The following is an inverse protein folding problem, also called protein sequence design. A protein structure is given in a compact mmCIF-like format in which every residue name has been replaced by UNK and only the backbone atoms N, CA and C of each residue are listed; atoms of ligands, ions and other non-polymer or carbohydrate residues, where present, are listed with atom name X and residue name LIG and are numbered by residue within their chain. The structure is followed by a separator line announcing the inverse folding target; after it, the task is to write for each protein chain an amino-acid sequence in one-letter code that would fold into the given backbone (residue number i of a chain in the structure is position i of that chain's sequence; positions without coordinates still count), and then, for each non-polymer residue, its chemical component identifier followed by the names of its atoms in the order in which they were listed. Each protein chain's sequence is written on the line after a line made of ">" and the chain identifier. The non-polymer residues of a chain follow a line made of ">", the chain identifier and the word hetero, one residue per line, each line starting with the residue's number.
data_IF_313293910475
#
_entry.id   IF_313293910475
#
_cell.length_a   1.000
_cell.length_b   1.000
_cell.length_c   1.000
_cell.angle_alpha   90.00
_cell.angle_beta   90.00
_cell.angle_gamma   90.00
#
_symmetry.space_group_name_H-M   'P 1'
#
loop_
_entity.id
_entity.type
_entity.pdbx_description
1 polymer ?
#
# COMPACT_ATOMS: atom_id res chain seq x y z
N UNK A 1 -20.88 19.38 -22.44
CA UNK A 1 -20.10 18.42 -21.61
C UNK A 1 -20.40 17.14 -21.14
N UNK A 2 -20.41 16.54 -22.35
CA UNK A 2 -20.64 14.88 -21.71
C UNK A 2 -20.69 14.51 -20.20
N UNK A 3 -21.52 13.75 -20.16
CA UNK A 3 -20.96 13.19 -18.50
C UNK A 3 -19.73 12.09 -18.14
N UNK A 4 -19.52 11.17 -19.58
CA UNK A 4 -18.09 10.91 -19.66
C UNK A 4 -17.05 11.61 -19.20
N UNK A 5 -16.89 12.79 -19.62
CA UNK A 5 -15.89 13.73 -19.90
C UNK A 5 -15.58 14.01 -18.51
N UNK A 6 -16.24 14.48 -17.58
CA UNK A 6 -15.77 14.40 -15.68
C UNK A 6 -15.27 13.34 -14.98
N UNK A 7 -15.54 12.55 -15.35
CA UNK A 7 -15.38 10.92 -14.38
C UNK A 7 -13.77 11.15 -14.91
N UNK A 8 -13.88 11.22 -16.54
CA UNK A 8 -11.77 11.27 -17.03
C UNK A 8 -11.00 12.13 -16.19
N UNK A 9 -11.43 13.09 -15.73
CA UNK A 9 -10.54 14.20 -15.26
C UNK A 9 -10.57 13.60 -13.16
N UNK A 10 -10.89 13.46 -12.71
CA UNK A 10 -9.96 12.50 -11.39
C UNK A 10 -9.43 11.42 -11.72
N UNK A 11 -9.69 10.73 -12.52
CA UNK A 11 -8.89 9.01 -13.11
C UNK A 11 -7.43 9.92 -13.96
N UNK A 12 -7.39 10.93 -14.82
CA UNK A 12 -6.70 11.64 -15.10
C UNK A 12 -5.52 12.00 -14.20
N UNK A 13 -6.23 12.62 -13.03
CA UNK A 13 -5.45 13.64 -11.95
C UNK A 13 -4.37 12.55 -11.01
N UNK A 14 -5.09 11.56 -10.76
CA UNK A 14 -5.01 10.37 -9.73
C UNK A 14 -3.73 9.40 -10.47
N UNK A 15 -3.95 9.10 -12.05
CA UNK A 15 -3.28 8.21 -12.84
C UNK A 15 -1.82 9.47 -12.81
N UNK A 16 -1.75 10.54 -13.02
CA UNK A 16 -0.75 11.44 -13.25
C UNK A 16 0.17 11.43 -11.43
N UNK A 17 -0.69 11.48 -10.82
CA UNK A 17 -0.29 10.74 -9.43
C UNK A 17 0.88 10.20 -9.19
N UNK A 18 -0.16 8.96 -9.55
CA UNK A 18 1.39 7.47 -9.50
C UNK A 18 2.17 7.54 -9.98
N UNK A 19 1.75 8.05 -11.21
CA UNK A 19 3.43 8.21 -12.60
C UNK A 19 4.36 8.91 -11.83
N UNK A 20 4.30 10.33 -11.22
CA UNK A 20 4.90 10.75 -10.33
C UNK A 20 5.59 10.25 -8.70
N UNK A 21 4.96 9.59 -8.58
CA UNK A 21 5.20 8.47 -7.58
C UNK A 21 6.19 7.87 -7.88
N UNK A 22 6.29 7.44 -9.20
CA UNK A 22 6.95 6.55 -9.48
C UNK A 22 7.98 7.36 -10.32
N UNK A 23 7.79 8.09 -10.75
CA UNK A 23 9.36 9.02 -11.36
C UNK A 23 10.05 9.04 -9.91
N UNK A 24 9.41 9.46 -8.64
CA UNK A 24 10.32 9.48 -7.60
C UNK A 24 11.20 8.40 -7.07
N UNK A 25 10.59 6.99 -7.53
CA UNK A 25 11.80 5.72 -7.36
C UNK A 25 12.82 5.84 -8.25
N UNK A 26 12.91 6.41 -9.94
CA UNK A 26 13.53 6.95 -10.88
C UNK A 26 14.71 7.74 -10.48
N UNK A 27 14.01 8.79 -10.05
CA UNK A 27 14.96 10.11 -8.80
C UNK A 27 15.90 9.47 -7.90
N UNK A 28 15.01 8.18 -7.02
CA UNK A 28 16.01 7.86 -6.18
C UNK A 28 17.00 7.29 -6.10
N UNK A 29 16.52 5.93 -7.46
CA UNK A 29 17.70 5.36 -8.13
C UNK A 29 18.72 6.10 -8.65
N UNK A 30 18.53 7.20 -9.32
CA UNK A 30 19.91 7.99 -10.31
C UNK A 30 20.36 8.68 -8.99
N UNK A 31 20.12 9.01 -8.32
CA UNK A 31 20.47 9.84 -7.21
C UNK A 31 21.59 8.86 -6.80
N UNK A 32 21.37 7.87 -5.96
CA UNK A 32 21.90 6.26 -5.59
C UNK A 32 23.20 6.32 -6.45
N UNK A 33 22.63 5.99 -7.66
CA UNK A 33 24.08 5.33 -8.13
C UNK A 33 25.07 6.67 -8.95
N UNK A 34 24.30 7.96 -9.08
CA UNK A 34 25.42 9.31 -9.06
C UNK A 34 26.25 9.25 -8.00
N UNK A 35 26.01 9.06 -6.45
CA UNK A 35 26.83 8.84 -5.70
C UNK A 35 27.94 7.89 -5.49
N UNK A 36 27.94 7.14 -6.89
CA UNK A 36 29.02 6.21 -6.68
C UNK A 36 28.69 5.12 -5.91
N UNK A 37 27.45 4.82 -5.56
CA UNK A 37 27.29 3.57 -4.60
C UNK A 37 26.42 2.77 -5.15
N UNK A 38 26.65 1.45 -4.93
CA UNK A 38 26.44 -0.34 -5.62
C UNK A 38 25.20 -0.83 -4.61
N UNK A 39 24.34 -0.89 -5.78
CA UNK A 39 23.11 -1.82 -5.62
C UNK A 39 23.78 -3.16 -4.73
N UNK A 40 24.64 -3.76 -4.73
CA UNK A 40 25.37 -4.87 -4.43
C UNK A 40 25.81 -4.82 -3.01
N UNK A 41 26.58 -3.56 -2.24
CA UNK A 41 26.91 -3.12 -1.54
C UNK A 41 25.89 -2.83 -0.21
N UNK A 42 24.58 -2.22 -1.02
CA UNK A 42 23.32 -1.52 -0.08
C UNK A 42 22.40 -2.13 -0.53
N UNK A 43 21.95 -3.56 -0.52
CA UNK A 43 20.66 -4.39 -0.88
C UNK A 43 19.66 -4.06 0.09
N UNK A 44 19.59 -3.33 1.27
CA UNK A 44 18.12 -2.12 1.45
C UNK A 44 18.04 -1.30 0.70
N UNK A 45 18.50 -0.87 0.49
CA UNK A 45 18.40 0.26 -0.54
C UNK A 45 17.37 -0.03 -2.12
N UNK A 46 17.43 -1.14 -2.56
CA UNK A 46 17.27 -1.71 -3.58
C UNK A 46 16.25 -2.65 -3.52
N UNK A 47 15.42 -2.84 -1.88
CA UNK A 47 14.49 -4.05 -1.71
C UNK A 47 13.58 -2.93 -0.72
N UNK A 48 14.01 -1.38 -0.53
CA UNK A 48 12.91 -0.29 -0.37
C UNK A 48 12.15 -0.05 -1.60
N UNK A 49 13.24 0.50 -2.40
CA UNK A 49 12.51 0.93 -3.95
C UNK A 49 11.56 -0.39 -4.36
N UNK A 50 11.86 -1.45 -4.34
CA UNK A 50 11.16 -2.42 -5.06
C UNK A 50 10.24 -2.77 -4.08
N UNK A 51 10.20 -2.74 -2.97
CA UNK A 51 8.88 -2.45 -2.25
C UNK A 51 7.86 -1.56 -2.83
N UNK A 52 8.61 -0.22 -2.53
CA UNK A 52 7.80 0.89 -3.12
C UNK A 52 6.84 1.16 -4.29
N UNK A 53 7.91 0.29 -5.31
CA UNK A 53 7.61 0.09 -6.68
C UNK A 53 6.13 -0.94 -6.89
N UNK A 54 6.25 -1.76 -6.40
CA UNK A 54 5.31 -3.01 -6.19
C UNK A 54 4.26 -2.23 -5.41
N UNK A 55 4.47 -1.38 -4.12
CA UNK A 55 3.07 -1.20 -3.52
C UNK A 55 2.35 0.16 -4.61
N UNK A 56 3.07 0.74 -5.22
CA UNK A 56 2.96 1.93 -6.01
C UNK A 56 1.87 0.89 -7.43
N UNK A 57 2.72 0.34 -8.05
CA UNK A 57 2.52 -0.45 -9.27
C UNK A 57 0.84 -1.16 -8.77
N UNK A 58 1.25 -2.33 -7.55
CA UNK A 58 -0.40 -3.11 -7.32
C UNK A 58 -1.70 -2.31 -6.98
N UNK A 59 -1.09 -0.97 -6.58
CA UNK A 59 -1.91 0.32 -5.80
C UNK A 59 -2.68 0.95 -6.99
N UNK A 60 -1.90 0.89 -8.16
CA UNK A 60 -2.44 1.58 -9.67
C UNK A 60 -3.37 0.92 -10.43
N UNK A 61 -3.13 -0.87 -10.32
CA UNK A 61 -3.76 -1.59 -10.74
C UNK A 61 -5.27 -2.15 -10.47
N UNK A 62 -5.17 -1.78 -8.76
CA UNK A 62 -6.13 -2.68 -7.69
C UNK A 62 -7.01 -0.84 -8.23
N UNK A 63 -6.71 0.14 -7.98
CA UNK A 63 -7.46 1.21 -8.11
C UNK A 63 -7.96 1.50 -9.65
N UNK A 64 -7.40 0.98 -10.26
CA UNK A 64 -8.13 0.62 -11.93
C UNK A 64 -9.53 -0.25 -11.91
N UNK A 65 -9.11 -1.19 -11.51
CA UNK A 65 -10.04 -2.06 -11.60
C UNK A 65 -11.02 -2.42 -10.31
N UNK A 66 -11.06 -1.13 -9.92
CA UNK A 66 -12.26 -1.04 -8.54
C UNK A 66 -13.62 -0.59 -8.94
N UNK A 67 -14.55 -1.86 -9.08
CA UNK A 67 -15.85 -1.13 -9.82
C UNK A 67 -16.36 -0.98 -8.89
N UNK A 68 -16.00 0.17 -7.39
CA UNK A 68 -16.43 0.96 -6.80
C UNK A 68 -17.60 2.32 -7.03
N UNK A 69 -18.98 1.94 -6.69
CA UNK A 69 -19.53 3.19 -7.54
C UNK A 69 -19.34 4.25 -7.20
N UNK A 70 -18.43 5.08 -5.97
CA UNK A 70 -18.36 6.02 -5.32
C UNK A 70 -16.50 6.54 -5.82
N UNK A 71 -15.83 5.29 -6.67
CA UNK A 71 -15.12 6.16 -7.65
C UNK A 71 -15.35 6.37 -9.39
N UNK A 72 -16.71 6.28 -9.56
CA UNK A 72 -17.55 6.28 -11.00
C UNK A 72 -18.21 7.32 -10.83
N UNK A 73 -18.73 7.82 -9.58
CA UNK A 73 -19.50 9.17 -9.56
C UNK A 73 -18.59 10.56 -10.13
N UNK A 74 -19.45 11.14 -10.90
CA UNK A 74 -18.83 12.59 -11.05
C UNK A 74 -18.55 13.69 -10.31
N UNK A 75 -17.66 14.47 -9.76
CA UNK A 75 -17.41 15.33 -8.78
C UNK A 75 -18.02 16.35 -9.13
N UNK A 76 -19.30 16.33 -8.67
CA UNK A 76 -20.34 17.66 -9.13
C UNK A 76 -20.10 18.98 -7.90
N UNK A 77 -19.59 18.83 -6.58
CA UNK A 77 -19.43 19.35 -5.75
C UNK A 77 -18.08 19.29 -4.77
N UNK A 78 -17.37 20.70 -4.30
CA UNK A 78 -16.12 20.24 -3.43
C UNK A 78 -16.44 19.62 -2.47
N UNK A 79 -17.67 19.77 -1.58
CA UNK A 79 -18.24 19.50 -0.55
C UNK A 79 -18.60 18.16 -0.53
N UNK A 80 -18.52 16.87 -1.77
CA UNK A 80 -19.01 16.25 -1.95
C UNK A 80 -18.21 14.85 -1.42
N UNK A 81 -19.44 13.79 -1.34
CA UNK A 81 -18.48 12.37 -0.98
C UNK A 81 -17.29 11.94 -1.93
N UNK A 82 -17.60 12.35 -3.79
CA UNK A 82 -16.75 11.65 -4.52
C UNK A 82 -15.28 12.71 -4.17
N UNK A 83 -15.26 13.81 -3.77
CA UNK A 83 -14.21 14.81 -3.80
C UNK A 83 -13.84 14.11 -2.91
N UNK A 84 -14.27 13.76 -1.39
CA UNK A 84 -13.58 13.18 -0.38
C UNK A 84 -13.05 11.79 -0.44
N UNK A 85 -12.96 10.95 -1.61
CA UNK A 85 -12.81 9.96 -1.86
C UNK A 85 -11.72 10.23 -3.04
N UNK A 86 -11.40 11.38 -3.35
CA UNK A 86 -10.24 11.80 -4.42
C UNK A 86 -9.43 11.90 -3.24
N UNK A 87 -9.82 13.16 -2.14
CA UNK A 87 -8.76 13.17 -1.91
C UNK A 87 -7.79 12.27 -0.84
N UNK A 88 -8.64 11.46 -0.43
CA UNK A 88 -8.13 10.37 0.22
C UNK A 88 -7.56 9.39 -0.73
N UNK A 89 -7.92 9.15 -2.27
CA UNK A 89 -6.94 8.55 -3.22
C UNK A 89 -5.17 9.01 -3.46
N UNK A 90 -5.62 10.85 -3.58
CA UNK A 90 -4.55 11.40 -3.75
C UNK A 90 -3.67 11.50 -2.13
N UNK A 91 -4.07 11.20 -1.30
CA UNK A 91 -3.16 11.26 -0.08
C UNK A 91 -2.59 10.10 0.38
N UNK A 92 -3.16 8.58 -0.02
CA UNK A 92 -2.32 7.52 -0.68
C UNK A 92 -1.30 7.48 -0.98
N UNK A 93 -1.68 8.17 -2.35
CA UNK A 93 -0.59 8.33 -3.02
C UNK A 93 0.98 9.02 -2.95
N UNK A 94 0.08 10.35 -2.14
CA UNK A 94 1.35 11.03 -1.38
C UNK A 94 1.73 10.50 -0.71
N UNK A 95 1.46 9.43 0.52
CA UNK A 95 2.29 8.38 1.52
C UNK A 95 2.76 7.14 0.90
N UNK A 96 2.71 7.08 -0.50
CA UNK A 96 3.73 5.93 -1.53
C UNK A 96 5.17 7.10 -1.49
N UNK A 97 4.45 8.16 -2.24
CA UNK A 97 5.73 9.29 -2.70
C UNK A 97 6.67 9.63 -1.48
N UNK A 98 5.84 9.69 -0.11
CA UNK A 98 6.97 10.03 0.73
C UNK A 98 7.84 8.59 1.26
N UNK A 99 6.99 7.44 1.36
CA UNK A 99 7.75 5.73 1.52
C UNK A 99 8.85 5.83 0.77
N UNK A 100 8.94 6.20 -0.79
CA UNK A 100 9.89 6.14 -1.68
C UNK A 100 10.95 7.41 -0.86
N UNK A 101 10.15 8.17 -0.98
CA UNK A 101 11.43 9.58 -0.94
C UNK A 101 12.72 9.43 0.52
N UNK A 102 11.70 8.53 1.64
CA UNK A 102 12.67 8.08 2.84
C UNK A 102 13.33 6.81 2.69
N UNK A 103 13.64 6.70 0.95
CA UNK A 103 14.90 5.57 1.05
C UNK A 103 16.04 6.41 2.06
N UNK A 104 16.45 4.74 2.61
CA UNK A 104 17.97 5.42 3.75
C UNK A 104 19.05 5.12 2.82
N UNK A 105 19.97 5.81 2.29
CA UNK A 105 21.18 5.69 1.67
C UNK A 105 22.21 6.05 1.88
N UNK A 106 23.34 5.32 2.26
CA UNK A 106 24.67 5.39 2.62
C UNK A 106 25.23 6.91 1.84
N UNK A 107 25.22 7.87 2.89
CA UNK A 107 26.15 9.36 2.38
C UNK A 107 27.37 9.30 2.60
N UNK A 108 28.87 9.72 2.11
CA UNK A 108 30.11 8.99 2.44
C UNK A 108 30.62 9.25 3.69
N UNK A 109 29.64 9.91 4.67
CA UNK A 109 30.99 10.36 6.12
C UNK A 109 30.24 9.75 7.24
N UNK A 110 29.14 9.26 7.33
CA UNK A 110 28.32 9.01 8.59
C UNK A 110 27.62 7.61 9.35
N UNK A 111 27.87 7.13 10.02
CA UNK A 111 27.34 5.41 10.40
C UNK A 111 25.94 5.77 10.14
N UNK A 112 25.84 5.03 8.78
CA UNK A 112 23.99 5.06 8.22
C UNK A 112 23.56 4.31 9.86
N UNK A 113 22.55 4.75 10.48
CA UNK A 113 21.55 4.17 11.41
C UNK A 113 20.64 3.70 10.63
N UNK A 114 20.61 1.98 9.74
CA UNK A 114 19.55 1.85 9.39
C UNK A 114 18.24 1.79 10.19
N UNK A 115 16.96 2.01 9.83
CA UNK A 115 16.08 1.92 11.03
C UNK A 115 14.80 1.56 10.08
N UNK A 116 14.80 0.30 9.70
CA UNK A 116 13.75 0.08 8.63
C UNK A 116 11.91 -0.06 9.68
N UNK A 117 11.70 1.20 10.73
CA UNK A 117 10.84 1.67 11.33
C UNK A 117 9.95 2.63 10.05
N UNK A 118 11.03 3.13 9.48
CA UNK A 118 10.44 4.23 8.82
C UNK A 118 9.35 3.93 7.74
N UNK A 119 10.09 2.48 7.21
CA UNK A 119 8.98 1.72 6.22
C UNK A 119 7.66 1.39 6.63
N UNK A 120 7.98 0.49 7.81
CA UNK A 120 7.02 -0.33 8.73
C UNK A 120 6.13 0.88 9.19
N UNK A 121 6.31 2.31 9.29
CA UNK A 121 5.55 3.45 9.43
C UNK A 121 4.21 3.54 8.80
N UNK A 122 5.06 3.91 7.47
CA UNK A 122 4.70 4.59 6.56
C UNK A 122 3.77 3.01 5.93
N UNK A 123 3.98 1.90 5.74
CA UNK A 123 3.16 1.22 5.78
C UNK A 123 1.88 0.48 6.89
N UNK A 124 2.27 1.04 7.81
CA UNK A 124 0.76 0.95 8.53
C UNK A 124 -0.13 2.26 8.40
N UNK A 125 0.74 3.24 7.66
CA UNK A 125 -0.19 4.39 7.75
C UNK A 125 -0.89 4.18 6.44
N UNK A 126 -0.20 3.52 5.43
CA UNK A 126 -1.13 3.12 3.83
C UNK A 126 -2.01 2.15 4.28
N UNK A 127 -1.89 0.81 5.10
CA UNK A 127 -2.84 -0.04 4.72
C UNK A 127 -3.98 0.53 5.92
N UNK A 128 -3.95 1.89 6.82
CA UNK A 128 -4.66 2.44 7.51
C UNK A 128 -5.66 3.75 6.72
N UNK A 129 -5.16 3.84 5.77
CA UNK A 129 -5.58 4.44 4.59
C UNK A 129 -6.57 3.80 3.85
N UNK A 130 -6.11 3.13 3.53
CA UNK A 130 -6.89 1.47 3.08
C UNK A 130 -8.28 1.34 3.72
N UNK A 131 -8.21 0.94 4.57
CA UNK A 131 -9.12 0.88 5.63
C UNK A 131 -10.29 1.90 5.93
N UNK A 132 -9.28 3.09 5.97
CA UNK A 132 -10.49 4.36 6.14
C UNK A 132 -11.51 4.49 4.90
N UNK A 133 -10.48 4.29 3.74
CA UNK A 133 -10.99 4.58 1.92
C UNK A 133 -12.35 3.62 1.99
N UNK A 134 -12.65 2.53 2.68
CA UNK A 134 -13.46 0.81 2.60
C UNK A 134 -14.25 1.36 3.46
N UNK A 135 -14.16 2.14 4.56
CA UNK A 135 -15.17 2.97 5.37
C UNK A 135 -15.93 4.04 4.99
N UNK A 136 -15.09 5.38 4.42
CA UNK A 136 -15.70 6.21 3.42
C UNK A 136 -16.67 5.45 2.11
N UNK A 137 -16.07 5.16 1.59
CA UNK A 137 -16.67 4.00 0.34
C UNK A 137 -18.17 3.41 0.62
N UNK A 138 -17.82 2.35 1.45
CA UNK A 138 -19.14 1.89 2.07
C UNK A 138 -19.97 2.27 3.23
N UNK A 139 -19.66 2.74 3.75
CA UNK A 139 -20.17 2.82 5.19
C UNK A 139 -20.88 4.62 5.38
N UNK A 140 -19.90 5.45 4.40
CA UNK A 140 -21.01 6.69 4.54
C UNK A 140 -21.73 6.86 3.06
N UNK A 141 -23.23 6.64 3.18
CA UNK A 141 -24.29 7.19 1.90
C UNK A 141 -24.51 8.23 2.95
N UNK A 142 -24.38 9.40 1.82
CA UNK A 142 -23.95 11.07 1.97
C UNK A 142 -25.13 10.98 0.99
N UNK A 143 -26.72 10.89 1.33
CA UNK A 143 -27.49 11.42 0.82
C UNK A 143 -28.37 12.37 0.93
N UNK A 144 -28.65 13.35 0.00
CA UNK A 144 -28.74 14.81 0.27
C UNK A 144 -29.55 15.66 1.24
N UNK A 145 -30.43 14.71 2.23
CA UNK A 145 -31.35 15.19 2.91
C UNK A 145 -31.46 15.05 4.16
N UNK A 146 -30.52 13.66 4.84
CA UNK A 146 -30.40 13.38 6.38
C UNK A 146 -28.98 12.41 6.05
N UNK A 147 -27.94 12.94 7.30
CA UNK A 147 -26.73 12.07 7.42
C UNK A 147 -27.30 10.60 8.32
N UNK A 148 -27.82 10.11 7.36
CA UNK A 148 -28.28 8.94 8.54
C UNK A 148 -26.80 7.63 7.63
N UNK A 149 -26.02 7.72 8.97
CA UNK A 149 -25.31 6.62 9.03
C UNK A 149 -25.85 5.24 8.30
N UNK A 150 -26.19 4.44 7.58
CA UNK A 150 -27.01 3.74 7.25
C UNK A 150 -25.50 2.73 6.97
N UNK A 151 -24.92 2.21 7.94
CA UNK A 151 -24.21 0.89 8.06
C UNK A 151 -24.47 -0.10 7.50
N UNK A 152 -24.33 -0.66 6.38
CA UNK A 152 -24.20 -1.80 5.45
C UNK A 152 -23.30 -2.38 6.07
N UNK A 153 -23.21 -2.97 7.62
CA UNK A 153 -21.91 -3.82 8.21
C UNK A 153 -21.62 -4.88 7.50
N UNK A 154 -22.72 -5.61 7.01
CA UNK A 154 -22.63 -6.66 5.99
C UNK A 154 -21.57 -6.93 4.87
N UNK A 155 -21.57 -6.00 4.41
CA UNK A 155 -20.50 -5.57 3.11
C UNK A 155 -19.22 -4.96 3.36
N UNK A 156 -19.35 -3.99 4.49
CA UNK A 156 -18.33 -3.60 5.53
C UNK A 156 -17.59 -5.08 5.75
N UNK A 157 -18.09 -5.75 7.02
CA UNK A 157 -17.13 -7.09 7.64
C UNK A 157 -16.54 -7.93 6.14
N UNK A 158 -17.27 -8.06 5.38
CA UNK A 158 -16.77 -8.87 4.24
C UNK A 158 -15.70 -8.95 3.57
N UNK A 159 -15.36 -7.16 3.60
CA UNK A 159 -14.04 -6.64 3.23
C UNK A 159 -13.11 -5.96 3.92
N UNK A 160 -13.81 -5.25 5.14
CA UNK A 160 -12.34 -4.78 5.96
C UNK A 160 -11.68 -5.43 6.56
N UNK A 161 -12.07 -6.80 7.26
CA UNK A 161 -11.60 -7.98 7.99
C UNK A 161 -10.20 -7.76 7.18
N UNK A 162 -9.91 -7.78 5.75
CA UNK A 162 -8.58 -7.69 5.02
C UNK A 162 -6.82 -6.86 5.69
N UNK A 163 -7.99 -5.77 5.23
CA UNK A 163 -7.19 -4.61 5.87
C UNK A 163 -7.14 -4.38 7.49
N UNK A 164 -7.70 -5.02 8.41
CA UNK A 164 -7.33 -5.11 9.85
C UNK A 164 -6.26 -6.41 9.92
N UNK A 165 -6.72 -7.24 9.40
CA UNK A 165 -5.39 -8.45 9.38
C UNK A 165 -3.89 -8.23 9.00
N UNK A 166 -3.78 -7.54 8.12
CA UNK A 166 -2.29 -6.59 7.13
C UNK A 166 -2.55 -5.86 8.46
N UNK A 167 -2.97 -4.72 8.93
CA UNK A 167 -2.42 -3.94 9.81
C UNK A 167 -2.36 -4.56 11.46
N UNK A 168 -2.43 -5.16 11.51
CA UNK A 168 -2.13 -6.29 12.90
C UNK A 168 -0.84 -6.71 12.60
N UNK A 169 -0.67 -7.37 11.40
CA UNK A 169 0.79 -8.25 10.87
C UNK A 169 1.46 -6.78 11.15
N UNK A 170 1.41 -5.96 10.26
CA UNK A 170 2.41 -4.79 10.73
C UNK A 170 3.05 -4.75 11.68
N UNK A 171 1.59 -4.15 12.46
CA UNK A 171 1.14 -3.58 13.76
C UNK A 171 2.63 -4.39 14.93
N UNK A 172 2.75 -5.92 14.48
CA UNK A 172 3.60 -6.39 15.50
C UNK A 172 5.05 -6.40 15.49
N UNK A 173 6.09 -6.37 13.86
CA UNK A 173 7.04 -6.21 13.92
C UNK A 173 7.85 -4.81 14.17
N UNK A 174 6.62 -3.70 13.81
CA UNK A 174 6.68 -2.15 14.39
C UNK A 174 6.62 -1.78 15.58
N UNK A 175 5.93 -2.24 16.68
CA UNK A 175 6.59 -3.00 18.22
C UNK A 175 7.53 -3.11 18.60
N UNK A 176 8.08 -4.26 18.01
CA UNK A 176 9.31 -4.77 18.60
C UNK A 176 10.25 -4.12 18.19
N UNK A 177 10.68 -3.38 16.95
CA UNK A 177 11.62 -2.48 16.60
C UNK A 177 11.63 -1.57 16.85
N UNK A 178 10.77 -0.98 17.72
CA UNK A 178 10.79 0.95 17.86
C UNK A 178 11.69 1.19 18.67
N UNK A 179 13.20 0.46 19.20
CA UNK A 179 13.87 1.05 19.74
C UNK A 179 15.46 0.53 19.46
N UNK A 180 15.45 0.09 18.42
CA UNK A 180 16.63 -1.28 17.85
C UNK A 180 17.16 -0.35 16.68
N UNK A 181 18.64 -0.02 17.01
CA UNK A 181 19.14 0.01 15.56
C UNK A 181 19.23 -1.58 14.53
N UNK A 182 19.07 -1.54 13.52
CA UNK A 182 18.76 -2.34 12.35
C UNK A 182 19.83 -3.00 11.47
N UNK A 183 20.40 -4.22 11.37
CA UNK A 183 21.75 -4.55 10.62
C UNK A 183 21.12 -4.37 9.46
N UNK A 184 22.13 -4.14 8.19
CA UNK A 184 21.56 -4.16 6.83
C UNK A 184 20.95 -5.41 6.25
N UNK A 185 21.20 -6.50 6.83
CA UNK A 185 20.38 -7.99 6.50
C UNK A 185 18.98 -7.77 6.91
N UNK A 186 18.88 -7.69 8.00
CA UNK A 186 17.38 -7.51 9.20
C UNK A 186 16.44 -6.11 8.12
N UNK A 187 17.43 -5.30 7.88
CA UNK A 187 16.11 -4.23 6.98
C UNK A 187 15.53 -5.15 5.58
N UNK A 188 16.79 -5.55 4.98
CA UNK A 188 16.18 -6.52 4.00
C UNK A 188 14.54 -7.22 4.14
N UNK A 189 15.11 -7.76 5.40
CA UNK A 189 14.40 -9.05 5.68
C UNK A 189 12.32 -8.07 5.81
N UNK A 190 12.90 -7.16 6.60
CA UNK A 190 11.70 -6.13 6.76
C UNK A 190 11.16 -5.98 5.65
N UNK A 191 11.70 -5.47 4.51
CA UNK A 191 11.03 -5.21 3.35
C UNK A 191 10.32 -6.39 2.97
N UNK A 192 10.91 -7.48 2.56
CA UNK A 192 10.48 -8.81 2.11
C UNK A 192 9.05 -9.06 2.96
N UNK A 193 9.19 -8.85 4.26
CA UNK A 193 8.43 -8.97 5.37
C UNK A 193 7.12 -8.14 4.85
N UNK A 194 7.29 -6.95 4.88
CA UNK A 194 6.08 -6.10 4.66
C UNK A 194 5.29 -6.02 2.67
N UNK A 195 6.64 -6.06 2.22
CA UNK A 195 6.05 -7.03 0.85
C UNK A 195 4.73 -8.46 1.08
N UNK A 196 5.77 -8.63 1.36
CA UNK A 196 4.94 -10.00 1.57
C UNK A 196 3.14 -9.65 2.44
N UNK A 197 3.58 -9.06 3.27
CA UNK A 197 2.04 -8.59 3.52
C UNK A 197 0.90 -7.43 2.81
N UNK A 198 1.73 -6.77 2.05
CA UNK A 198 1.17 -6.34 0.79
C UNK A 198 0.53 -7.42 -0.29
N UNK A 199 1.35 -8.37 -0.68
CA UNK A 199 0.94 -9.18 -1.74
C UNK A 199 -0.59 -9.98 -0.69
N UNK A 200 -0.20 -10.19 0.16
CA UNK A 200 -1.38 -10.83 0.78
C UNK A 200 -2.85 -9.99 1.19
N UNK A 201 -2.22 -8.66 1.12
CA UNK A 201 -3.81 -7.38 1.22
C UNK A 201 -4.38 -7.83 -0.38
N UNK A 202 -3.45 -7.40 -1.26
CA UNK A 202 -4.07 -7.49 -2.82
C UNK A 202 -4.42 -8.88 -2.73
N UNK A 203 -4.32 -10.11 -2.97
CA UNK A 203 -4.90 -11.34 -2.68
C UNK A 203 -5.74 -11.25 -2.21
N UNK A 204 -6.10 -11.58 -1.07
CA UNK A 204 -7.47 -11.45 -0.46
C UNK A 204 -8.59 -10.68 -1.19
N UNK A 205 -7.77 -9.04 -1.44
CA UNK A 205 -9.23 -8.39 -1.95
C UNK A 205 -9.43 -8.93 -3.40
N UNK A 206 -8.98 -9.53 -4.07
CA UNK A 206 -9.24 -10.34 -5.32
C UNK A 206 -10.22 -11.06 -5.34
N UNK A 207 -10.09 -12.50 -4.49
CA UNK A 207 -11.03 -13.73 -4.24
C UNK A 207 -12.51 -13.07 -4.33
N UNK A 208 -13.02 -12.13 -3.61
CA UNK A 208 -14.41 -11.44 -3.24
C UNK A 208 -14.87 -11.00 -4.67
N UNK A 209 -13.78 -10.70 -5.24
CA UNK A 209 -14.38 -10.43 -6.88
C UNK A 209 -14.73 -11.79 -8.01
N UNK A 210 -13.27 -12.86 -7.73
CA UNK A 210 -13.34 -13.73 -9.12
C UNK A 210 -14.16 -15.57 -8.36
N UNK A 211 -15.00 -15.06 -7.27
CA UNK A 211 -15.20 -16.37 -6.91
C UNK A 211 -15.94 -17.23 -7.68
N UNK A 212 -16.83 -16.55 -8.86
CA UNK A 212 -17.81 -17.32 -9.26
C UNK A 212 -17.25 -17.60 -11.22
N UNK A 213 -16.34 -17.35 -11.47
CA UNK A 213 -15.07 -17.86 -13.04
C UNK A 213 -14.24 -18.53 -13.15
N UNK A 214 -13.20 -18.99 -12.76
CA UNK A 214 -12.08 -19.60 -13.28
C UNK A 214 -11.81 -20.89 -12.05
N UNK A 215 -11.26 -22.06 -12.39
CA UNK A 215 -11.51 -23.02 -11.88
C UNK A 215 -9.05 -23.20 -11.41
N UNK A 216 -8.84 -22.96 -12.99
CA UNK A 216 -7.22 -22.66 -12.97
C UNK A 216 -6.63 -21.34 -11.98
N UNK A 217 -7.24 -20.51 -11.79
CA UNK A 217 -6.68 -19.56 -11.21
C UNK A 217 -7.04 -19.64 -9.42
N UNK A 218 -7.21 -20.52 -9.32
CA UNK A 218 -7.70 -21.12 -7.98
C UNK A 218 -6.47 -21.71 -6.88
N UNK A 219 -5.69 -22.49 -7.76
CA UNK A 219 -4.76 -23.51 -7.26
C UNK A 219 -3.52 -22.41 -7.16
N UNK A 220 -2.94 -21.56 -8.04
CA UNK A 220 -2.21 -20.58 -7.95
C UNK A 220 -2.37 -19.79 -6.34
N UNK A 221 -3.83 -19.47 -6.39
CA UNK A 221 -4.14 -17.90 -5.36
C UNK A 221 -4.10 -19.06 -4.03
N UNK A 222 -4.26 -20.53 -3.78
CA UNK A 222 -4.18 -21.41 -2.73
C UNK A 222 -3.10 -21.49 -2.06
N UNK A 223 -1.92 -21.32 -3.53
CA UNK A 223 -0.35 -21.39 -3.17
C UNK A 223 -0.09 -19.83 -2.37
N UNK A 224 -0.09 -19.32 -2.69
CA UNK A 224 -0.22 -17.92 -2.37
C UNK A 224 -0.59 -17.39 -1.24
N UNK A 225 -2.02 -17.87 -0.80
CA UNK A 225 -3.01 -17.81 0.49
C UNK A 225 -2.15 -18.38 1.62
N UNK A 226 -1.96 -19.67 1.58
CA UNK A 226 -1.00 -20.38 2.64
C UNK A 226 0.41 -20.02 2.41
N UNK A 227 1.13 -19.71 1.52
CA UNK A 227 2.51 -19.65 1.32
C UNK A 227 2.56 -17.47 1.72
N UNK A 228 1.99 -17.14 1.33
CA UNK A 228 2.80 -15.65 1.46
C UNK A 228 2.39 -15.27 3.48
N UNK A 229 1.34 -15.85 4.31
CA UNK A 229 1.40 -16.19 5.12
C UNK A 229 2.63 -16.61 6.46
N UNK A 230 2.75 -17.85 5.69
CA UNK A 230 3.72 -18.94 6.05
C UNK A 230 5.09 -18.41 5.95
N UNK A 231 5.59 -17.97 4.38
CA UNK A 231 6.98 -16.58 4.56
C UNK A 231 6.76 -15.30 5.33
N UNK A 232 5.61 -14.56 5.57
CA UNK A 232 5.90 -13.76 6.64
C UNK A 232 5.65 -14.06 7.92
N UNK A 233 5.26 -14.98 8.04
CA UNK A 233 5.70 -15.54 9.75
C UNK A 233 7.13 -16.16 9.90
N UNK A 234 7.45 -16.72 8.49
CA UNK A 234 8.72 -16.78 8.73
C UNK A 234 9.65 -16.10 8.79
N UNK A 235 9.65 -15.18 7.90
CA UNK A 235 10.37 -13.86 8.31
C UNK A 235 10.52 -13.26 9.56
N UNK A 236 9.43 -12.88 9.75
CA UNK A 236 9.08 -12.25 11.31
C UNK A 236 9.73 -13.39 12.39
N UNK A 237 9.55 -14.51 12.33
CA UNK A 237 10.53 -15.72 13.14
C UNK A 237 11.95 -15.14 12.77
N UNK A 238 12.65 -15.27 11.68
CA UNK A 238 14.38 -15.61 11.50
C UNK A 238 14.55 -14.11 11.73
N UNK A 239 13.50 -12.65 11.84
CA UNK A 239 14.19 -11.35 12.32
C UNK A 239 14.18 -11.47 13.94
N UNK A 240 12.67 -12.25 14.55
CA UNK A 240 12.56 -12.37 15.92
C UNK A 240 14.26 -12.75 16.46
N UNK A 241 14.74 -14.31 15.49
CA UNK A 241 16.20 -15.02 15.96
C UNK A 241 16.90 -14.63 15.72
N UNK A 242 17.14 -13.37 15.00
CA UNK A 242 18.77 -12.88 14.53
C UNK A 242 18.66 -11.34 15.43
N UNK A 243 18.13 -11.10 16.47
CA UNK A 243 17.54 -9.95 16.79
C UNK A 243 18.43 -9.87 18.32
#
# INVERSE_FOLDING_TARGET
>A
MTLNNTNRLRFDFIGMAFALALGQVGLEIGDFYSNNQSIFKHPYVFTQLLLGTYIIAASWVGWNKSASKGHLDPIVNTFGKPFVVLLLDLLMVICYFILVKGVEKPYLEEELKISGLFELFWSLVIIGLYFLWDIVTKLINFNSEKFILKLDTKSFFARGYQAVICFVLLLIPFITIKYSIVADDNAVLIDIYILSVFILFRGLKEDIKESNKHKSVIALKKILYIGIPICSIMTLLLFIYFK
#
